data_IF_570121595717
#
_entry.id   IF_570121595717
#
_cell.length_a   1.000
_cell.length_b   1.000
_cell.length_c   1.000
_cell.angle_alpha   90.00
_cell.angle_beta   90.00
_cell.angle_gamma   90.00
#
_symmetry.space_group_name_H-M   'P 1'
#
loop_
_entity.id
_entity.type
_entity.pdbx_description
1 polymer ?
#
# COMPACT_ATOMS: atom_id res chain seq x y z
N UNK A 1 3.02 -36.28 -6.49
CA UNK A 1 4.41 -35.17 -6.58
C UNK A 1 4.15 -35.65 -8.46
N UNK A 2 4.56 -35.04 -9.52
CA UNK A 2 4.73 -34.69 -10.11
C UNK A 2 5.78 -34.57 -11.00
N UNK A 3 6.42 -33.58 -10.74
CA UNK A 3 8.26 -32.90 -10.87
C UNK A 3 8.75 -31.93 -10.21
N UNK A 4 9.87 -32.24 -9.81
CA UNK A 4 10.96 -31.31 -9.21
C UNK A 4 12.30 -31.07 -10.10
N UNK A 5 12.85 -29.87 -10.02
CA UNK A 5 13.93 -29.42 -10.44
C UNK A 5 14.76 -28.44 -9.77
N UNK A 6 16.10 -27.87 -11.12
CA UNK A 6 16.23 -26.47 -10.76
C UNK A 6 16.45 -25.67 -11.34
N UNK A 7 16.70 -24.41 -11.63
CA UNK A 7 16.61 -23.39 -12.26
C UNK A 7 18.43 -22.92 -12.20
N UNK A 8 18.57 -22.94 -13.08
CA UNK A 8 20.09 -22.16 -13.58
C UNK A 8 19.82 -20.93 -13.67
N UNK A 9 20.93 -20.01 -12.65
CA UNK A 9 21.06 -19.00 -13.01
C UNK A 9 21.86 -18.29 -14.64
N UNK A 10 20.64 -17.16 -14.85
CA UNK A 10 21.04 -16.83 -15.85
C UNK A 10 22.11 -15.47 -16.08
N UNK A 11 22.26 -14.56 -14.80
CA UNK A 11 22.95 -13.83 -14.32
C UNK A 11 24.33 -14.04 -14.43
N UNK A 12 25.02 -13.53 -15.23
CA UNK A 12 26.68 -13.63 -15.08
C UNK A 12 27.09 -12.91 -13.59
N UNK A 13 26.23 -12.19 -13.08
CA UNK A 13 26.75 -11.20 -12.20
C UNK A 13 26.42 -12.02 -10.44
N UNK A 14 25.68 -12.89 -10.81
CA UNK A 14 25.24 -14.01 -9.60
C UNK A 14 25.91 -15.29 -9.26
N UNK A 15 27.44 -15.50 -10.68
CA UNK A 15 27.95 -16.51 -10.92
C UNK A 15 29.14 -17.27 -9.26
N UNK A 16 29.20 -16.33 -8.91
CA UNK A 16 29.88 -16.37 -7.65
C UNK A 16 29.18 -16.46 -6.21
N UNK A 17 28.39 -16.00 -6.54
CA UNK A 17 27.31 -15.88 -5.16
C UNK A 17 26.84 -17.20 -5.10
N UNK A 18 26.02 -17.85 -6.31
CA UNK A 18 25.29 -18.80 -5.57
C UNK A 18 25.72 -19.98 -5.49
N UNK A 19 25.08 -20.76 -4.83
CA UNK A 19 25.76 -22.54 -4.84
C UNK A 19 24.56 -23.08 -6.46
N UNK A 20 26.13 -23.77 -6.82
CA UNK A 20 26.43 -24.76 -7.86
C UNK A 20 25.89 -23.99 -9.19
N UNK A 21 25.86 -22.81 -9.24
CA UNK A 21 24.86 -21.65 -10.38
C UNK A 21 23.27 -22.18 -10.25
N UNK A 22 23.08 -22.50 -9.48
CA UNK A 22 21.12 -22.62 -9.39
C UNK A 22 20.78 -21.35 -8.90
N UNK A 23 19.58 -20.79 -9.32
CA UNK A 23 18.83 -19.33 -9.23
C UNK A 23 17.92 -19.87 -7.77
N UNK A 24 17.33 -21.07 -8.36
CA UNK A 24 16.02 -21.23 -7.53
C UNK A 24 15.72 -23.32 -7.61
N UNK A 25 15.07 -23.95 -6.65
CA UNK A 25 14.64 -24.86 -6.96
C UNK A 25 13.27 -24.76 -7.19
N UNK A 26 12.49 -25.53 -7.74
CA UNK A 26 11.13 -25.92 -8.14
C UNK A 26 10.73 -27.26 -7.83
N UNK A 27 9.56 -26.82 -7.17
CA UNK A 27 8.27 -28.43 -7.30
C UNK A 27 6.97 -28.20 -7.67
N UNK A 28 6.67 -29.35 -8.67
CA UNK A 28 5.30 -29.56 -8.89
C UNK A 28 4.38 -30.34 -8.51
N UNK A 29 3.22 -30.23 -7.60
CA UNK A 29 2.52 -31.52 -6.65
C UNK A 29 0.83 -31.48 -7.74
N UNK A 30 0.79 -33.11 -7.49
CA UNK A 30 -1.16 -32.29 -8.02
C UNK A 30 -1.32 -32.57 -6.37
N UNK A 31 -2.45 -32.17 -6.34
CA UNK A 31 -3.34 -31.86 -4.83
C UNK A 31 -4.63 -31.60 -4.80
N UNK A 32 -5.46 -33.24 -4.98
CA UNK A 32 -6.69 -33.18 -5.39
C UNK A 32 -7.01 -32.77 -6.86
N UNK A 33 -7.80 -32.25 -7.31
CA UNK A 33 -7.70 -31.61 -8.81
C UNK A 33 -7.06 -30.49 -9.03
N UNK A 34 -6.15 -30.14 -8.08
CA UNK A 34 -5.21 -28.78 -8.18
C UNK A 34 -3.72 -28.93 -8.35
N UNK A 35 -3.09 -28.21 -9.07
CA UNK A 35 -1.71 -28.47 -9.37
C UNK A 35 -0.86 -27.32 -8.57
N UNK A 36 -0.03 -27.39 -7.47
CA UNK A 36 0.76 -26.77 -6.66
C UNK A 36 2.10 -26.39 -7.54
N UNK A 37 2.59 -25.24 -7.29
CA UNK A 37 3.78 -25.08 -8.07
C UNK A 37 4.73 -24.40 -7.01
N UNK A 38 5.48 -24.61 -6.66
CA UNK A 38 6.30 -24.10 -5.58
C UNK A 38 7.81 -23.62 -5.98
N UNK A 39 8.25 -22.66 -6.06
CA UNK A 39 9.78 -21.89 -6.08
C UNK A 39 10.19 -21.48 -4.92
N UNK A 40 11.44 -21.69 -4.33
CA UNK A 40 12.27 -21.57 -3.79
C UNK A 40 13.14 -21.12 -4.02
N UNK A 41 13.47 -19.33 -3.94
CA UNK A 41 15.26 -19.20 -4.83
C UNK A 41 16.28 -19.08 -3.49
N UNK A 42 17.51 -19.26 -3.73
CA UNK A 42 18.44 -19.40 -3.32
C UNK A 42 18.71 -17.77 -2.60
N UNK A 43 19.29 -18.02 -2.12
CA UNK A 43 19.57 -16.41 -1.20
C UNK A 43 20.35 -15.72 -1.78
N UNK A 44 20.43 -14.16 -1.92
CA UNK A 44 21.09 -13.46 -2.90
C UNK A 44 21.72 -12.38 -2.13
N UNK A 45 22.92 -11.93 -2.14
CA UNK A 45 23.84 -11.11 -1.48
C UNK A 45 24.92 -11.01 -1.86
N UNK A 46 24.34 -9.53 -2.52
CA UNK A 46 25.47 -8.63 -3.26
C UNK A 46 25.89 -7.34 -2.32
N UNK A 47 26.27 -7.67 -1.17
CA UNK A 47 26.37 -6.53 -0.36
C UNK A 47 27.96 -5.96 0.10
N UNK A 48 28.38 -5.69 -1.17
CA UNK A 48 30.17 -5.35 -1.41
C UNK A 48 30.13 -4.72 -2.65
N UNK A 49 29.05 -4.38 -3.52
CA UNK A 49 29.15 -4.08 -5.00
C UNK A 49 28.95 -2.43 -4.72
N UNK A 50 29.21 -1.64 -4.05
CA UNK A 50 28.51 0.36 -3.76
C UNK A 50 27.61 -0.04 -3.21
N UNK A 51 26.74 -1.12 -2.97
CA UNK A 51 25.41 -0.99 -2.30
C UNK A 51 24.62 -2.20 -1.26
N UNK A 52 24.06 -2.25 -0.60
CA UNK A 52 22.87 -3.45 -0.56
C UNK A 52 22.13 -3.99 -1.46
N UNK A 53 22.30 -5.20 -1.49
CA UNK A 53 21.37 -5.85 -1.99
C UNK A 53 21.24 -7.47 -1.60
N UNK A 54 20.20 -7.54 -0.58
CA UNK A 54 20.25 -9.06 -0.17
C UNK A 54 18.68 -9.40 0.20
N UNK A 55 18.72 -10.53 -0.55
CA UNK A 55 17.17 -11.30 -0.28
C UNK A 55 17.30 -12.67 -0.26
N UNK A 56 16.75 -13.33 0.85
CA UNK A 56 16.44 -14.18 2.04
C UNK A 56 15.23 -14.37 1.82
N UNK A 57 14.94 -16.09 1.96
CA UNK A 57 14.12 -16.76 1.74
C UNK A 57 12.79 -16.81 1.17
N UNK A 58 13.37 -16.84 0.18
CA UNK A 58 12.27 -15.84 -0.88
C UNK A 58 11.29 -17.12 -1.68
N UNK A 59 10.05 -17.74 -1.54
CA UNK A 59 9.55 -18.91 -1.83
C UNK A 59 7.89 -18.26 -2.58
N UNK A 60 7.84 -18.75 -3.46
CA UNK A 60 6.64 -18.27 -4.20
C UNK A 60 5.82 -19.45 -4.16
N UNK A 61 4.42 -19.80 -3.89
CA UNK A 61 3.64 -20.68 -4.90
C UNK A 61 2.25 -20.23 -5.12
N UNK A 62 1.97 -21.12 -6.56
CA UNK A 62 1.02 -20.80 -7.59
C UNK A 62 -0.09 -22.03 -7.53
N UNK A 63 -1.09 -21.66 -6.95
CA UNK A 63 -2.57 -23.08 -7.41
C UNK A 63 -3.08 -22.83 -8.46
N UNK A 64 -2.86 -24.01 -8.87
CA UNK A 64 -3.60 -24.24 -10.61
C UNK A 64 -4.71 -24.46 -10.24
N UNK A 65 -5.19 -24.03 -11.65
CA UNK A 65 -6.44 -25.47 -11.90
C UNK A 65 -5.93 -26.42 -12.89
N UNK A 66 -6.39 -27.89 -12.64
CA UNK A 66 -5.48 -28.84 -13.40
C UNK A 66 -5.99 -29.15 -14.44
N UNK A 67 -7.28 -28.75 -15.10
CA UNK A 67 -7.77 -28.87 -16.26
C UNK A 67 -7.44 -27.97 -17.06
N UNK A 68 -7.53 -26.15 -16.67
CA UNK A 68 -7.02 -25.49 -17.82
C UNK A 68 -5.83 -24.69 -17.00
N UNK A 69 -4.80 -25.05 -16.30
CA UNK A 69 -3.73 -24.65 -15.87
C UNK A 69 -4.25 -22.88 -15.54
N UNK A 70 -5.21 -22.68 -15.56
CA UNK A 70 -5.57 -21.33 -14.96
C UNK A 70 -4.99 -21.25 -13.11
N UNK A 71 -4.36 -20.38 -12.57
CA UNK A 71 -4.37 -19.56 -11.69
C UNK A 71 -5.79 -19.74 -10.42
N UNK A 72 -5.56 -20.15 -9.57
CA UNK A 72 -6.30 -20.00 -8.21
C UNK A 72 -6.21 -19.18 -7.51
N UNK A 73 -5.18 -19.72 -7.23
CA UNK A 73 -4.10 -18.02 -5.79
C UNK A 73 -2.62 -18.35 -5.79
N UNK A 74 -2.24 -17.36 -5.07
CA UNK A 74 -0.76 -17.19 -4.83
C UNK A 74 -0.48 -17.31 -3.44
N UNK A 75 0.52 -17.20 -3.36
CA UNK A 75 1.31 -17.14 -2.03
C UNK A 75 2.74 -17.05 -1.92
N UNK A 76 3.31 -15.96 -1.08
CA UNK A 76 4.68 -15.71 -1.31
C UNK A 76 5.31 -15.36 -0.01
N UNK A 77 6.36 -15.80 0.24
CA UNK A 77 6.43 -14.98 1.30
C UNK A 77 8.10 -15.09 1.26
N UNK A 78 8.53 -13.75 2.29
CA UNK A 78 9.69 -13.43 1.96
C UNK A 78 10.37 -12.99 3.10
N UNK A 79 11.58 -13.83 3.35
CA UNK A 79 11.94 -13.31 4.95
C UNK A 79 12.27 -12.46 5.16
N UNK A 80 14.07 -11.79 3.92
CA UNK A 80 14.16 -10.30 4.03
C UNK A 80 14.26 -9.61 2.66
N UNK A 81 14.08 -8.66 2.58
CA UNK A 81 14.76 -7.56 1.50
C UNK A 81 15.67 -6.52 2.31
N UNK A 82 16.65 -6.41 1.56
CA UNK A 82 17.44 -5.14 1.77
C UNK A 82 17.70 -4.65 0.43
N UNK A 83 17.63 -3.38 -0.06
CA UNK A 83 18.16 -2.82 -1.20
C UNK A 83 18.49 -1.28 -0.82
N UNK A 84 19.79 -0.58 -0.42
CA UNK A 84 20.18 0.39 -0.52
C UNK A 84 21.21 0.50 -1.34
N UNK A 85 20.97 1.98 -2.47
CA UNK A 85 21.95 2.46 -3.36
C UNK A 85 21.48 4.07 -2.86
N UNK A 86 22.91 4.90 -2.85
CA UNK A 86 22.83 6.46 -2.54
C UNK A 86 22.07 6.93 -1.58
N UNK A 87 20.76 7.67 -2.27
CA UNK A 87 19.93 8.14 -0.76
C UNK A 87 18.69 7.42 -0.67
N UNK A 88 18.69 6.20 -1.33
CA UNK A 88 17.51 5.13 -1.43
C UNK A 88 17.72 3.93 -0.63
N UNK A 89 16.66 3.80 0.44
CA UNK A 89 16.88 2.59 1.40
C UNK A 89 15.57 2.05 1.41
N UNK A 90 15.67 0.66 1.17
CA UNK A 90 14.41 -0.13 1.21
C UNK A 90 14.70 -1.33 2.00
N UNK A 91 14.08 -1.33 3.21
CA UNK A 91 14.32 -2.53 4.30
C UNK A 91 13.02 -3.77 4.32
N UNK A 92 12.67 -4.83 3.84
CA UNK A 92 11.18 -5.57 4.07
C UNK A 92 11.61 -6.99 5.37
N UNK A 93 10.68 -7.07 6.12
CA UNK A 93 10.92 -7.84 6.96
C UNK A 93 9.96 -9.27 6.99
N UNK A 94 9.98 -10.31 6.76
CA UNK A 94 9.07 -10.94 7.03
C UNK A 94 7.49 -10.96 6.23
N UNK A 95 7.86 -10.47 5.32
CA UNK A 95 6.36 -10.56 3.90
C UNK A 95 5.96 -11.74 3.74
N UNK A 96 4.92 -11.69 3.82
CA UNK A 96 4.02 -12.62 3.68
C UNK A 96 2.45 -12.57 3.31
N UNK A 97 2.40 -12.70 1.90
CA UNK A 97 1.15 -12.33 0.92
C UNK A 97 0.55 -13.81 0.13
N UNK A 98 -0.55 -13.13 0.38
CA UNK A 98 -1.66 -13.91 -0.42
C UNK A 98 -2.62 -13.84 -0.98
N UNK A 99 -3.15 -14.11 -2.15
CA UNK A 99 -4.16 -13.72 -3.19
C UNK A 99 -5.46 -15.14 -3.50
N UNK A 100 -6.19 -14.87 -3.50
CA UNK A 100 -7.38 -15.94 -4.17
C UNK A 100 -7.97 -15.38 -5.03
N UNK A 101 -8.28 -15.28 -6.25
CA UNK A 101 -8.82 -15.12 -7.06
C UNK A 101 -10.46 -15.42 -7.23
N UNK A 102 -11.51 -15.09 -7.25
CA UNK A 102 -12.82 -15.35 -7.54
C UNK A 102 -13.21 -15.99 -8.56
N UNK A 103 -12.38 -15.91 -9.63
CA UNK A 103 -12.56 -17.11 -10.84
C UNK A 103 -10.70 -17.20 -11.26
N UNK A 104 -10.36 -18.48 -11.91
CA UNK A 104 -9.21 -18.83 -12.06
C UNK A 104 -8.76 -17.74 -13.45
N UNK A 105 -7.66 -17.41 -12.94
CA UNK A 105 -6.97 -16.27 -14.01
C UNK A 105 -6.00 -16.52 -14.81
N UNK A 106 -5.95 -15.89 -16.42
CA UNK A 106 -4.54 -17.05 -17.20
C UNK A 106 -3.41 -16.14 -16.53
N UNK A 107 -2.31 -16.68 -16.35
CA UNK A 107 -0.91 -16.38 -16.54
C UNK A 107 -0.69 -14.79 -17.07
N UNK A 108 -1.42 -14.71 -18.11
CA UNK A 108 -0.90 -13.32 -18.87
C UNK A 108 -1.89 -12.17 -18.26
N UNK A 109 -2.57 -12.79 -16.99
CA UNK A 109 -3.60 -11.37 -16.83
C UNK A 109 -3.32 -11.30 -15.15
N UNK A 110 -1.91 -11.87 -14.81
CA UNK A 110 -1.27 -11.96 -13.61
C UNK A 110 -1.36 -10.34 -13.09
N UNK A 111 -0.50 -9.45 -13.97
CA UNK A 111 0.08 -8.19 -13.84
C UNK A 111 -1.30 -7.38 -13.98
N UNK A 112 -2.68 -7.83 -13.99
CA UNK A 112 -3.79 -6.72 -13.71
C UNK A 112 -4.22 -7.10 -12.62
N UNK A 113 -5.37 -6.23 -12.45
CA UNK A 113 -6.00 -6.28 -11.09
C UNK A 113 -7.12 -7.07 -11.47
N UNK A 114 -7.90 -8.27 -10.70
CA UNK A 114 -8.65 -9.30 -11.14
C UNK A 114 -9.27 -9.44 -9.65
N UNK A 115 -10.72 -9.84 -9.52
CA UNK A 115 -12.05 -10.09 -9.05
C UNK A 115 -11.02 -10.97 -7.72
N UNK A 116 -10.58 -10.32 -6.45
CA UNK A 116 -9.83 -11.46 -5.24
C UNK A 116 -10.30 -10.73 -3.84
N UNK A 117 -9.73 -11.78 -3.39
CA UNK A 117 -9.25 -11.60 -1.36
C UNK A 117 -8.05 -11.58 -1.63
N UNK A 118 -7.20 -10.11 -1.41
CA UNK A 118 -5.51 -10.14 -1.19
C UNK A 118 -5.62 -9.55 0.71
N UNK A 119 -4.35 -10.26 1.06
CA UNK A 119 -4.56 -10.19 2.14
C UNK A 119 -2.51 -10.20 2.14
N UNK A 120 -1.97 -9.28 2.69
CA UNK A 120 -0.86 -9.52 3.29
C UNK A 120 -0.12 -8.44 4.34
N UNK A 121 1.25 -9.13 4.98
CA UNK A 121 1.52 -8.91 6.46
C UNK A 121 3.18 -8.65 6.18
N UNK A 122 3.80 -7.96 7.00
CA UNK A 122 4.88 -7.75 7.24
C UNK A 122 5.43 -7.35 9.02
N UNK A 123 6.50 -7.74 9.07
CA UNK A 123 7.20 -7.19 10.53
C UNK A 123 7.77 -6.05 10.71
N UNK A 124 8.58 -5.77 9.95
CA UNK A 124 8.88 -4.72 9.50
C UNK A 124 9.67 -4.06 7.78
N UNK A 125 9.11 -2.52 7.52
CA UNK A 125 9.48 -1.97 6.33
C UNK A 125 10.00 -0.66 6.55
N UNK A 126 11.01 -0.37 5.98
CA UNK A 126 11.98 1.25 6.17
C UNK A 126 11.56 1.32 4.58
N UNK A 127 11.77 3.04 4.53
CA UNK A 127 11.86 3.49 3.08
C UNK A 127 12.65 4.81 3.37
N UNK A 128 13.84 4.57 3.08
CA UNK A 128 14.35 5.90 3.17
C UNK A 128 14.62 5.79 4.73
N UNK A 129 14.08 7.03 5.70
CA UNK A 129 13.77 7.10 6.94
C UNK A 129 12.84 7.14 7.49
N UNK A 130 11.45 6.50 6.64
CA UNK A 130 10.27 6.16 6.81
C UNK A 130 9.88 4.47 7.59
N UNK A 131 9.67 4.17 8.86
CA UNK A 131 9.75 3.21 9.23
C UNK A 131 8.07 2.96 9.93
N UNK A 132 7.83 1.25 9.68
CA UNK A 132 6.62 0.54 10.18
C UNK A 132 6.96 -0.40 10.53
N UNK A 133 6.67 -0.45 11.95
CA UNK A 133 6.75 -1.84 12.72
C UNK A 133 6.25 -3.25 12.66
N UNK A 134 4.73 -2.89 11.93
CA UNK A 134 3.87 -4.43 11.89
C UNK A 134 3.23 -3.36 11.07
N UNK A 135 2.72 -4.46 9.95
CA UNK A 135 1.47 -4.09 8.86
C UNK A 135 0.98 -5.61 8.72
N UNK A 136 -0.90 -5.54 8.64
CA UNK A 136 -1.83 -5.78 7.74
C UNK A 136 -2.46 -5.51 7.29
N UNK A 137 -2.61 -6.06 5.87
CA UNK A 137 -3.74 -5.20 5.27
C UNK A 137 -4.66 -6.41 4.66
N UNK A 138 -6.27 -6.44 4.23
CA UNK A 138 -6.57 -7.31 3.29
C UNK A 138 -7.04 -6.27 2.62
N UNK A 139 -7.29 -6.87 0.98
CA UNK A 139 -8.42 -6.07 0.12
C UNK A 139 -9.18 -7.00 -0.41
N UNK A 140 -10.13 -6.84 -0.51
CA UNK A 140 -11.04 -7.43 -1.51
C UNK A 140 -11.65 -6.26 -2.78
N UNK A 141 -10.88 -6.87 -3.80
CA UNK A 141 -10.66 -6.36 -5.29
C UNK A 141 -12.15 -7.26 -5.82
N UNK A 142 -12.82 -6.05 -6.94
CA UNK A 142 -14.10 -6.67 -7.23
C UNK A 142 -14.35 -5.35 -8.62
N UNK A 143 -15.24 -5.60 -9.26
CA UNK A 143 -15.57 -4.70 -10.68
C UNK A 143 -16.91 -4.63 -10.69
N UNK A 144 -17.56 -3.28 -10.95
CA UNK A 144 -19.07 -2.48 -10.98
C UNK A 144 -19.03 -2.57 -12.41
N UNK A 145 -20.19 -2.04 -12.83
CA UNK A 145 -20.40 -1.02 -14.12
C UNK A 145 -19.93 -1.94 -15.32
N UNK A 146 -20.54 -3.50 -15.47
CA UNK A 146 -19.71 -4.14 -16.85
C UNK A 146 -18.55 -4.17 -16.81
N UNK A 147 -17.43 -4.09 -16.11
CA UNK A 147 -16.33 -4.12 -15.68
C UNK A 147 -15.82 -2.81 -16.10
N UNK A 148 -16.33 -1.63 -15.93
CA UNK A 148 -15.56 -0.79 -16.33
C UNK A 148 -14.92 0.27 -15.15
N UNK A 149 -15.51 -0.15 -13.95
CA UNK A 149 -14.80 0.06 -12.67
C UNK A 149 -14.39 -0.70 -11.55
N UNK A 150 -13.17 -0.48 -11.73
CA UNK A 150 -12.46 -1.27 -10.22
C UNK A 150 -12.86 -0.96 -9.17
N UNK A 151 -12.84 -1.38 -8.03
CA UNK A 151 -13.40 -1.27 -6.82
C UNK A 151 -12.46 -2.39 -5.93
N UNK A 152 -11.35 -1.35 -4.92
CA UNK A 152 -11.20 -2.39 -3.83
C UNK A 152 -11.32 -1.70 -2.64
N UNK A 153 -11.61 -2.55 -1.46
CA UNK A 153 -11.96 -2.38 -0.05
C UNK A 153 -10.86 -2.70 0.86
N UNK A 154 -10.37 -1.95 1.59
CA UNK A 154 -9.07 -2.29 1.63
C UNK A 154 -9.19 -2.23 3.47
N UNK A 155 -9.11 -3.06 4.24
CA UNK A 155 -9.08 -3.12 5.75
C UNK A 155 -7.66 -3.15 6.62
N UNK A 156 -7.17 -2.46 7.39
CA UNK A 156 -6.14 -2.98 7.69
C UNK A 156 -5.55 -2.18 9.09
N UNK A 157 -4.09 -2.30 9.79
CA UNK A 157 -3.78 -2.16 10.91
C UNK A 157 -2.13 -2.03 10.47
N UNK A 158 -1.25 -0.78 11.22
CA UNK A 158 0.15 -0.73 11.16
C UNK A 158 0.51 0.00 12.69
N UNK A 159 1.47 -0.35 12.76
CA UNK A 159 1.88 -0.51 14.51
C UNK A 159 3.14 1.00 14.19
N UNK A 160 3.53 1.57 15.30
CA UNK A 160 4.68 2.51 15.12
C UNK A 160 4.83 2.82 13.93
N UNK A 161 4.29 3.72 13.46
CA UNK A 161 4.83 4.45 11.84
C UNK A 161 5.19 5.51 12.17
N UNK A 162 6.61 5.46 12.01
CA UNK A 162 7.23 6.79 11.88
C UNK A 162 7.38 7.48 10.38
N UNK A 163 6.70 8.94 10.17
CA UNK A 163 7.15 9.54 9.25
C UNK A 163 8.02 10.68 8.75
N UNK A 164 9.72 10.47 8.75
CA UNK A 164 10.63 11.48 8.88
C UNK A 164 9.99 13.04 8.13
N UNK A 165 9.96 13.60 8.41
CA UNK A 165 9.58 14.98 7.84
C UNK A 165 10.87 16.16 8.69
N UNK A 166 11.71 15.38 8.99
CA UNK A 166 12.61 16.58 9.26
C UNK A 166 13.14 17.67 8.33
N UNK A 167 13.32 17.25 7.19
CA UNK A 167 13.41 18.31 6.35
C UNK A 167 12.12 19.50 5.78
N UNK A 168 11.11 19.13 6.08
CA UNK A 168 9.82 19.73 5.61
C UNK A 168 9.07 21.03 6.85
N UNK A 169 9.19 20.02 8.18
CA UNK A 169 9.16 20.69 9.64
C UNK A 169 9.75 20.24 11.14
N UNK A 170 11.19 20.17 10.46
CA UNK A 170 12.27 19.57 11.45
C UNK A 170 11.86 18.73 12.15
N UNK A 171 11.10 17.89 12.27
CA UNK A 171 10.77 17.06 13.27
C UNK A 171 10.46 15.84 12.27
N UNK A 172 10.05 14.29 12.81
CA UNK A 172 9.21 13.56 12.12
C UNK A 172 8.21 13.10 13.22
N UNK A 173 6.96 12.41 12.64
CA UNK A 173 5.78 12.28 12.57
C UNK A 173 5.56 10.74 12.99
N UNK A 174 5.25 10.72 14.36
CA UNK A 174 5.16 8.99 14.69
C UNK A 174 3.68 8.82 15.67
N UNK A 175 3.05 8.00 14.90
CA UNK A 175 2.03 7.29 15.20
C UNK A 175 1.63 5.61 15.71
N UNK A 176 1.23 5.39 17.23
CA UNK A 176 1.38 4.23 17.70
C UNK A 176 0.80 2.76 17.01
N UNK A 177 0.26 3.61 16.30
CA UNK A 177 -1.14 2.60 15.98
C UNK A 177 -2.14 3.40 15.03
N UNK A 178 -2.00 2.51 13.20
CA UNK A 178 -3.31 3.01 12.71
C UNK A 178 -4.20 1.62 12.55
N UNK A 179 -5.82 1.66 12.83
CA UNK A 179 -6.62 1.02 11.52
C UNK A 179 -7.27 2.11 10.54
N UNK A 180 -7.43 1.33 9.34
CA UNK A 180 -7.82 1.70 8.20
C UNK A 180 -9.48 0.92 7.81
N UNK A 181 -10.24 1.73 7.43
CA UNK A 181 -11.12 1.05 6.54
C UNK A 181 -11.53 2.05 5.50
N UNK A 182 -10.94 1.53 4.03
CA UNK A 182 -10.66 2.35 2.84
C UNK A 182 -11.70 2.09 1.68
N UNK A 183 -12.68 2.17 0.62
CA UNK A 183 -12.85 2.25 0.20
C UNK A 183 -12.04 2.84 -1.46
N UNK A 184 -11.21 2.27 -1.64
CA UNK A 184 -10.97 2.74 -3.75
C UNK A 184 -11.78 2.50 -4.32
N UNK A 185 -12.33 3.58 -5.73
CA UNK A 185 -12.53 3.32 -6.78
C UNK A 185 -11.89 4.04 -8.10
N UNK A 186 -11.79 3.34 -8.96
CA UNK A 186 -11.38 3.64 -10.10
C UNK A 186 -11.96 3.49 -11.37
N UNK A 187 -12.07 4.45 -12.35
CA UNK A 187 -12.68 4.07 -13.29
C UNK A 187 -11.82 4.06 -14.62
N UNK A 188 -12.03 2.87 -15.43
CA UNK A 188 -11.56 2.59 -16.65
C UNK A 188 -11.32 4.18 -17.62
N UNK A 189 -10.93 4.58 -18.36
CA UNK A 189 -10.90 5.60 -19.47
C UNK A 189 -11.47 5.24 -20.52
N UNK A 190 -11.91 6.08 -20.88
CA UNK A 190 -12.90 5.82 -22.12
C UNK A 190 -12.12 5.39 -23.40
N UNK A 191 -11.08 5.08 -23.76
CA UNK A 191 -10.23 4.69 -24.39
C UNK A 191 -10.04 3.22 -25.04
N UNK A 192 -10.35 3.33 -26.54
CA UNK A 192 -10.61 2.05 -26.89
C UNK A 192 -9.35 0.95 -27.01
N UNK A 193 -8.55 0.91 -25.95
CA UNK A 193 -7.20 -0.14 -26.18
C UNK A 193 -7.05 -1.67 -25.19
N UNK A 194 -7.84 -2.33 -25.77
CA UNK A 194 -7.97 -3.54 -25.13
C UNK A 194 -6.94 -4.21 -24.48
N UNK A 195 -5.67 -2.78 -23.85
CA UNK A 195 -4.48 -3.77 -23.15
C UNK A 195 -4.54 -2.84 -21.86
N UNK A 196 -5.24 -2.27 -21.79
CA UNK A 196 -5.35 -1.16 -20.28
C UNK A 196 -5.19 -2.28 -19.23
N UNK A 197 -4.39 -2.11 -18.12
CA UNK A 197 -3.85 -2.12 -17.26
C UNK A 197 -4.64 -0.79 -16.43
N UNK A 198 -5.32 -0.66 -15.57
CA UNK A 198 -5.86 0.22 -14.31
C UNK A 198 -5.04 0.75 -13.55
N UNK A 199 -4.47 1.92 -14.60
CA UNK A 199 -2.74 2.62 -14.16
C UNK A 199 -3.23 3.85 -13.48
N UNK A 200 -2.75 3.94 -11.95
CA UNK A 200 -2.87 5.56 -10.87
C UNK A 200 -2.90 6.76 -11.89
N UNK A 201 -2.43 6.56 -13.16
CA UNK A 201 -2.21 8.22 -13.55
C UNK A 201 -2.84 9.02 -14.33
N UNK A 202 -3.88 8.46 -15.21
CA UNK A 202 -4.88 8.65 -15.82
C UNK A 202 -6.30 8.87 -15.77
N UNK A 203 -6.94 9.13 -14.50
CA UNK A 203 -7.98 8.10 -13.85
C UNK A 203 -9.04 8.95 -13.37
N UNK A 204 -10.55 8.74 -13.18
CA UNK A 204 -11.27 9.43 -12.14
C UNK A 204 -11.25 8.26 -10.86
N UNK A 205 -10.38 8.96 -9.96
CA UNK A 205 -10.12 7.82 -8.83
C UNK A 205 -10.95 8.60 -7.36
N UNK A 206 -11.44 7.44 -6.90
CA UNK A 206 -12.73 7.98 -5.86
C UNK A 206 -11.40 7.16 -4.33
N UNK A 207 -11.48 7.83 -3.56
CA UNK A 207 -11.03 7.00 -2.02
C UNK A 207 -12.08 7.52 -1.08
N UNK A 208 -13.15 6.45 -0.34
CA UNK A 208 -13.71 6.99 0.39
C UNK A 208 -12.88 6.47 1.47
N UNK A 209 -12.88 7.38 2.97
CA UNK A 209 -12.25 7.30 4.01
C UNK A 209 -13.68 6.45 5.07
N UNK A 210 -13.89 5.52 4.76
CA UNK A 210 -14.92 5.18 5.80
C UNK A 210 -14.82 5.07 7.29
N UNK A 211 -13.14 5.04 7.67
CA UNK A 211 -12.86 5.43 9.16
C UNK A 211 -11.26 5.04 9.02
N UNK A 212 -10.38 6.18 9.45
CA UNK A 212 -9.21 5.99 10.09
C UNK A 212 -8.96 6.18 11.45
N UNK A 213 -8.70 5.35 12.00
CA UNK A 213 -8.31 6.04 13.80
C UNK A 213 -6.89 5.67 13.45
N UNK A 214 -5.84 6.70 13.69
CA UNK A 214 -4.85 7.15 14.51
C UNK A 214 -4.59 7.09 15.79
N UNK A 215 -3.85 6.19 16.64
CA UNK A 215 -3.44 6.64 17.93
C UNK A 215 -1.85 6.77 18.27
N UNK A 216 -1.88 8.40 18.90
CA UNK A 216 -1.00 8.81 19.16
C UNK A 216 -1.23 9.49 20.87
N UNK A 217 -0.04 9.42 21.69
CA UNK A 217 0.29 9.84 22.84
C UNK A 217 -1.52 9.10 23.94
N UNK A 218 -1.11 8.61 23.37
CA UNK A 218 -2.71 7.65 24.62
C UNK A 218 -4.16 7.88 24.35
N UNK A 219 -3.93 9.05 22.79
CA UNK A 219 -5.48 9.27 22.51
C UNK A 219 -5.50 8.73 20.88
N UNK A 220 -6.71 8.55 20.14
CA UNK A 220 -7.62 8.14 19.15
C UNK A 220 -8.08 9.61 18.34
N UNK A 221 -6.87 10.01 17.00
CA UNK A 221 -7.52 10.66 16.18
C UNK A 221 -8.32 9.85 15.33
N UNK A 222 -9.33 10.38 14.89
CA UNK A 222 -10.29 9.68 13.44
C UNK A 222 -10.46 10.54 12.33
N UNK A 223 -10.35 9.96 11.16
CA UNK A 223 -10.59 10.54 9.88
C UNK A 223 -11.25 9.97 9.36
N UNK A 224 -12.31 10.49 8.91
CA UNK A 224 -12.95 9.85 7.86
C UNK A 224 -13.54 11.19 6.60
N UNK A 225 -14.25 10.39 5.59
CA UNK A 225 -14.30 11.89 4.01
C UNK A 225 -13.84 11.21 3.16
N UNK A 226 -14.03 11.69 1.86
CA UNK A 226 -13.70 11.46 0.73
C UNK A 226 -12.60 11.99 0.01
N UNK A 227 -11.98 11.52 -0.84
CA UNK A 227 -11.19 12.52 -2.25
C UNK A 227 -11.57 12.01 -3.45
N UNK A 228 -11.96 12.84 -4.11
CA UNK A 228 -12.11 12.60 -5.99
C UNK A 228 -10.77 13.15 -6.77
N UNK A 229 -9.92 12.64 -7.15
CA UNK A 229 -9.08 12.75 -8.13
C UNK A 229 -9.86 12.47 -9.92
N UNK A 230 -9.46 13.34 -11.24
CA UNK A 230 -9.57 13.35 -11.80
C UNK A 230 -8.82 14.12 -13.06
N UNK A 231 -8.35 14.22 -14.06
CA UNK A 231 -7.52 15.19 -14.62
C UNK A 231 -8.06 16.77 -14.81
N UNK A 232 -9.26 16.49 -14.83
CA UNK A 232 -10.08 18.27 -14.81
C UNK A 232 -10.35 18.99 -13.63
N UNK A 233 -10.63 17.70 -12.40
CA UNK A 233 -11.25 17.81 -11.21
C UNK A 233 -10.59 17.33 -10.15
N UNK A 234 -10.69 18.09 -8.48
CA UNK A 234 -9.89 17.60 -7.57
C UNK A 234 -10.89 18.02 -6.73
N UNK A 235 -11.09 17.24 -5.70
CA UNK A 235 -12.40 17.41 -4.57
C UNK A 235 -12.02 16.82 -3.28
N UNK A 236 -11.84 17.34 -2.05
CA UNK A 236 -11.35 16.98 -1.01
C UNK A 236 -12.49 16.83 0.19
N UNK A 237 -13.24 16.16 0.92
CA UNK A 237 -14.27 16.05 2.50
C UNK A 237 -13.28 15.33 3.29
N UNK A 238 -12.93 16.20 4.37
CA UNK A 238 -12.42 15.34 4.99
C UNK A 238 -12.48 16.03 6.59
N UNK A 239 -12.87 15.07 7.27
CA UNK A 239 -13.02 15.54 8.53
C UNK A 239 -12.38 14.88 9.05
N UNK A 240 -11.57 15.26 10.38
CA UNK A 240 -10.17 15.17 11.77
C UNK A 240 -11.01 15.00 13.01
N UNK A 241 -11.03 14.33 13.93
CA UNK A 241 -11.50 14.43 15.52
C UNK A 241 -10.56 14.23 16.43
N UNK A 242 -10.46 14.53 17.22
CA UNK A 242 -9.50 13.92 18.30
C UNK A 242 -10.44 14.73 19.61
N UNK A 243 -9.99 13.96 21.17
CA UNK A 243 -9.97 14.33 22.41
C UNK A 243 -9.36 15.52 22.95
N UNK A 244 -8.34 15.05 22.84
CA UNK A 244 -7.34 16.30 22.98
C UNK A 244 -7.43 16.89 22.60
N UNK A 245 -6.70 18.55 22.54
CA UNK A 245 -6.59 19.85 21.94
C UNK A 245 -5.18 19.45 20.80
N UNK A 246 -5.70 19.40 19.63
CA UNK A 246 -4.62 19.19 18.55
C UNK A 246 -2.82 20.05 18.91
N UNK A 247 -2.87 20.51 19.39
CA UNK A 247 -1.49 21.15 19.89
C UNK A 247 -0.82 20.25 20.73
N UNK A 248 -1.64 19.80 21.97
CA UNK A 248 -1.30 18.98 23.09
C UNK A 248 -0.52 17.59 22.34
N UNK A 249 -1.26 17.20 21.09
CA UNK A 249 -0.81 15.95 20.57
C UNK A 249 0.29 16.35 19.29
N UNK A 250 0.20 17.42 18.42
CA UNK A 250 1.38 17.67 17.05
C UNK A 250 1.68 18.61 17.81
N UNK A 251 2.90 18.86 18.91
CA UNK A 251 3.47 20.02 19.55
C UNK A 251 4.07 21.30 18.42
N UNK A 252 4.58 20.13 17.18
CA UNK A 252 5.02 21.18 15.99
C UNK A 252 4.17 22.48 15.52
N UNK A 253 3.05 21.99 15.83
CA UNK A 253 1.79 23.15 15.07
C UNK A 253 1.82 24.39 16.05
N UNK A 254 2.25 24.14 17.17
CA UNK A 254 2.65 25.46 17.60
C UNK A 254 3.56 26.61 17.19
N UNK A 255 4.67 26.30 16.23
CA UNK A 255 5.82 26.69 15.55
C UNK A 255 5.37 27.62 14.68
N UNK A 256 4.08 27.00 13.71
CA UNK A 256 3.47 27.70 12.62
C UNK A 256 2.10 28.25 12.90
N UNK A 257 1.93 29.05 14.15
CA UNK A 257 0.59 29.08 14.33
C UNK A 257 -0.49 28.37 15.20
N UNK A 258 -0.05 27.52 15.21
CA UNK A 258 -1.00 26.41 16.38
C UNK A 258 -2.21 25.73 15.61
N UNK A 259 -2.44 24.70 15.62
CA UNK A 259 -3.28 23.51 15.35
C UNK A 259 -4.87 24.02 15.58
N UNK A 260 -4.95 24.66 16.99
CA UNK A 260 -5.92 24.35 17.71
C UNK A 260 -6.74 25.56 17.09
N UNK A 261 -6.39 26.44 16.29
CA UNK A 261 -7.27 27.47 15.49
C UNK A 261 -7.87 26.47 14.30
N UNK A 262 -7.38 25.42 14.19
CA UNK A 262 -8.01 24.97 12.92
C UNK A 262 -9.20 24.02 13.25
N UNK A 263 -10.00 23.71 14.46
CA UNK A 263 -10.60 23.10 14.80
C UNK A 263 -11.36 23.69 15.56
N UNK A 264 -13.20 23.37 15.94
CA UNK A 264 -14.06 23.32 15.99
C UNK A 264 -13.82 22.64 17.31
N UNK A 265 -14.67 22.75 18.40
CA UNK A 265 -14.80 22.37 19.97
C UNK A 265 -16.12 21.95 20.03
N UNK A 266 -16.86 20.78 20.04
CA UNK A 266 -18.19 20.94 20.08
C UNK A 266 -18.48 20.38 21.24
N UNK A 267 -20.17 20.42 21.47
CA UNK A 267 -20.93 19.90 23.30
C UNK A 267 -20.28 18.84 23.66
N UNK A 268 -19.76 17.78 23.26
CA UNK A 268 -19.25 16.68 23.88
C UNK A 268 -17.90 16.85 24.28
N UNK A 269 -17.52 18.21 23.76
CA UNK A 269 -15.87 18.75 24.40
C UNK A 269 -15.10 17.86 23.30
N UNK A 270 -14.86 17.34 22.08
CA UNK A 270 -14.32 17.01 20.87
C UNK A 270 -13.67 17.92 19.94
N UNK A 271 -13.09 18.17 19.88
CA UNK A 271 -12.02 18.60 18.69
C UNK A 271 -12.07 18.61 17.45
N UNK A 272 -13.22 19.02 16.12
CA UNK A 272 -13.44 18.51 14.98
C UNK A 272 -12.87 19.52 14.04
N UNK A 273 -12.01 19.09 12.83
CA UNK A 273 -11.42 20.01 11.83
C UNK A 273 -12.15 19.43 10.54
N UNK A 274 -12.92 20.40 10.00
CA UNK A 274 -13.27 20.28 8.69
C UNK A 274 -12.87 20.34 7.45
N UNK A 275 -12.26 19.69 6.80
CA UNK A 275 -11.26 19.85 5.85
C UNK A 275 -12.14 19.93 4.08
N UNK A 276 -12.17 20.79 3.13
CA UNK A 276 -13.18 20.82 2.59
C UNK A 276 -11.85 21.31 1.25
N UNK A 277 -11.99 21.03 0.10
CA UNK A 277 -11.32 21.38 -1.28
C UNK A 277 -12.30 21.25 -2.72
N UNK A 278 -12.20 21.78 -3.52
CA UNK A 278 -12.77 21.97 -5.05
C UNK A 278 -12.05 22.92 -5.72
N UNK A 279 -11.50 22.09 -7.06
CA UNK A 279 -10.89 22.64 -7.81
C UNK A 279 -12.23 23.30 -9.24
N UNK A 280 -13.23 22.93 -9.34
CA UNK A 280 -13.80 23.20 -10.03
C UNK A 280 -14.85 24.57 -9.47
N UNK A 281 -14.77 24.99 -8.07
CA UNK A 281 -14.92 26.27 -7.89
C UNK A 281 -13.73 27.20 -7.66
N UNK A 282 -13.26 28.16 -8.52
CA UNK A 282 -12.28 29.05 -7.73
C UNK A 282 -11.45 28.52 -6.51
N UNK A 283 -10.21 27.81 -6.84
CA UNK A 283 -9.90 27.24 -5.98
C UNK A 283 -9.82 26.88 -4.44
N UNK A 284 -11.06 27.54 -3.85
CA UNK A 284 -11.25 27.08 -2.41
C UNK A 284 -10.70 26.27 -1.35
N UNK A 285 -9.53 26.03 -0.63
CA UNK A 285 -9.94 25.67 0.85
C UNK A 285 -10.70 26.18 1.72
N UNK A 286 -11.48 25.37 2.39
CA UNK A 286 -12.31 25.27 3.78
C UNK A 286 -11.99 25.15 4.48
N UNK A 287 -11.89 25.63 5.76
CA UNK A 287 -11.44 24.68 6.94
C UNK A 287 -12.53 25.51 7.74
N UNK A 288 -13.61 24.52 8.19
CA UNK A 288 -14.61 24.69 9.27
C UNK A 288 -15.50 26.09 9.22
N UNK A 289 -15.58 25.76 7.71
CA UNK A 289 -16.12 26.81 6.58
C UNK A 289 -15.40 28.43 6.56
N UNK A 290 -14.34 28.27 7.14
CA UNK A 290 -13.54 29.70 6.48
C UNK A 290 -12.87 29.17 5.65
N UNK A 291 -12.97 30.28 4.34
CA UNK A 291 -12.59 30.50 2.80
C UNK A 291 -10.53 30.74 2.74
N UNK A 292 -10.08 30.10 1.93
CA UNK A 292 -8.54 30.37 2.06
C UNK A 292 -8.49 30.49 0.58
N UNK A 293 -8.26 31.74 0.13
CA UNK A 293 -8.15 31.98 -1.58
C UNK A 293 -6.51 32.32 -1.87
N UNK A 294 -6.14 31.77 -3.00
CA UNK A 294 -4.80 32.25 -3.34
C UNK A 294 -3.76 31.69 -2.50
N UNK A 295 -3.85 29.79 -2.33
CA UNK A 295 -2.85 29.49 -1.78
C UNK A 295 -1.84 28.73 -3.35
N UNK A 296 -1.11 29.38 -2.78
CA UNK A 296 0.08 28.92 -3.97
C UNK A 296 0.87 27.63 -3.38
N UNK A 297 0.41 26.31 -4.16
CA UNK A 297 0.82 25.01 -4.17
C UNK A 297 2.06 24.55 -4.75
N UNK A 298 2.80 25.67 -5.21
CA UNK A 298 3.89 25.21 -5.48
C UNK A 298 5.31 25.76 -4.83
#
# INVERSE_FOLDING_TARGET
FITQGKLSNPFKLLDDKLQNKELAWFKIQSIQNDLNVSIQFQDINLSNEGGNALWENVLTEILLDKEDLKIKAIYSKIGQVDFSQFYAKFYLKNLDHQQKFEKPISFSNLIQFNESVEEFKFDFCEINNHTISSFYNKNIIYFDDDNQTLKMHSQGKANNLNIDLTSQIYQSIDFDQINFDLIYSQKKPDISDDKLIFKPSNEELNLQIQNITLKKDNQDINIKGNIFLSMQSHKARIQISSLKSPDEIFTWGQFFGGLNQYFIKNEEGMFIMDLHYDSDAKTQLKINGNEFTDINLN
#
